data_IF_642301863235
#
_entry.id   IF_642301863235
#
_cell.length_a   1.000
_cell.length_b   1.000
_cell.length_c   1.000
_cell.angle_alpha   90.00
_cell.angle_beta   90.00
_cell.angle_gamma   90.00
#
_symmetry.space_group_name_H-M   'P 1'
#
loop_
_entity.id
_entity.type
_entity.pdbx_description
1 polymer ?
#
# COMPACT_ATOMS: atom_id res chain seq x y z
N UNK A 1 -6.36 15.29 7.32
CA UNK A 1 -5.69 14.30 7.86
C UNK A 1 -5.65 14.79 9.56
N UNK A 2 -5.81 13.86 10.08
CA UNK A 2 -5.83 14.07 11.66
C UNK A 2 -4.22 14.88 11.88
N UNK A 3 -4.77 16.02 13.14
CA UNK A 3 -3.56 16.89 13.88
C UNK A 3 -2.44 16.46 13.92
N UNK A 4 -2.27 14.96 14.61
CA UNK A 4 -1.49 14.15 15.31
C UNK A 4 0.05 13.85 13.30
N UNK A 5 -0.57 14.25 12.75
CA UNK A 5 0.43 14.23 11.21
C UNK A 5 1.55 15.26 11.69
N UNK A 6 2.90 14.29 11.23
CA UNK A 6 3.87 15.65 11.28
C UNK A 6 4.10 16.95 10.92
N UNK A 7 4.76 17.88 11.10
CA UNK A 7 4.96 19.44 10.75
C UNK A 7 5.53 19.20 9.23
N UNK A 8 6.28 18.58 9.31
CA UNK A 8 6.89 18.79 7.72
C UNK A 8 5.87 18.10 6.65
N UNK A 9 5.11 17.15 6.84
CA UNK A 9 4.41 16.77 6.15
C UNK A 9 3.20 17.99 5.98
N UNK A 10 2.70 18.47 7.00
CA UNK A 10 2.02 19.74 6.42
C UNK A 10 2.41 20.84 6.11
N UNK A 11 3.59 21.20 6.32
CA UNK A 11 4.43 21.98 5.36
C UNK A 11 4.58 22.18 3.94
N UNK A 12 5.13 20.14 3.86
CA UNK A 12 5.30 20.69 2.07
C UNK A 12 3.90 20.08 1.79
N UNK A 13 2.97 19.78 1.78
CA UNK A 13 1.29 19.34 1.14
C UNK A 13 1.29 21.58 1.43
N UNK A 14 1.17 21.76 2.05
CA UNK A 14 1.09 23.31 2.03
C UNK A 14 1.99 24.45 0.89
N UNK A 15 3.11 24.00 0.62
CA UNK A 15 3.92 24.68 -0.31
C UNK A 15 3.64 23.85 -1.21
N UNK A 16 2.95 23.00 -1.94
CA UNK A 16 1.98 22.37 -3.11
C UNK A 16 1.08 22.98 -3.61
N UNK A 17 0.47 24.32 -2.49
CA UNK A 17 -0.60 24.95 -2.58
C UNK A 17 -2.07 23.88 -2.31
N UNK A 18 -1.30 22.71 -1.86
CA UNK A 18 -2.87 21.86 -1.00
C UNK A 18 -3.34 22.55 0.19
N UNK A 19 -4.99 22.96 0.33
CA UNK A 19 -5.71 22.99 1.33
C UNK A 19 -5.65 22.00 2.55
N UNK A 20 -5.46 22.25 3.67
CA UNK A 20 -5.36 20.93 4.56
C UNK A 20 -6.91 21.70 5.55
N UNK A 21 -7.21 20.97 5.67
CA UNK A 21 -8.42 20.42 6.22
C UNK A 21 -7.86 19.68 8.07
N UNK A 22 -7.76 19.85 9.23
CA UNK A 22 -7.01 18.95 10.43
C UNK A 22 -8.61 18.45 11.09
N UNK A 23 -8.30 17.08 11.44
CA UNK A 23 -8.91 16.37 12.23
C UNK A 23 -8.81 16.22 13.04
N UNK A 24 -9.63 16.01 14.45
CA UNK A 24 -9.12 15.92 16.05
C UNK A 24 -8.71 14.46 15.71
N UNK A 25 -7.25 14.50 16.54
CA UNK A 25 -5.84 13.48 16.64
C UNK A 25 -6.54 12.02 16.99
N UNK A 26 -7.13 12.04 17.91
CA UNK A 26 -8.48 10.93 18.73
C UNK A 26 -9.29 10.09 17.99
N UNK A 27 -9.79 10.59 16.49
CA UNK A 27 -10.71 10.08 15.67
C UNK A 27 -9.62 9.40 14.63
N UNK A 28 -8.51 9.64 14.55
CA UNK A 28 -7.66 9.18 13.86
C UNK A 28 -7.57 9.19 12.31
N UNK A 29 -7.10 8.39 11.53
CA UNK A 29 -7.64 8.60 9.80
C UNK A 29 -8.76 7.93 9.47
N UNK A 30 -9.58 7.50 10.71
CA UNK A 30 -11.10 7.22 10.22
C UNK A 30 -12.13 8.61 10.44
N UNK A 31 -11.73 9.47 11.48
CA UNK A 31 -12.04 10.95 11.50
C UNK A 31 -11.74 11.87 10.26
N UNK A 32 -10.52 11.60 9.49
CA UNK A 32 -10.20 11.96 8.60
C UNK A 32 -11.09 11.89 7.43
N UNK A 33 -11.50 10.23 7.10
CA UNK A 33 -11.98 9.86 6.23
C UNK A 33 -13.20 10.12 6.70
N UNK A 34 -13.96 10.10 7.24
CA UNK A 34 -15.41 10.91 7.73
C UNK A 34 -15.71 12.28 7.46
N UNK A 35 -14.56 12.90 7.59
CA UNK A 35 -14.59 14.43 7.02
C UNK A 35 -14.20 14.78 5.37
N UNK A 36 -13.60 13.97 4.91
CA UNK A 36 -13.68 13.72 3.85
C UNK A 36 -14.83 13.38 3.07
N UNK A 37 -15.77 12.34 3.29
CA UNK A 37 -17.15 12.73 2.57
C UNK A 37 -17.90 13.68 2.75
N UNK A 38 -17.69 13.83 4.31
CA UNK A 38 -18.53 15.45 4.47
C UNK A 38 -18.61 16.18 3.55
N UNK A 39 -17.17 16.49 3.32
CA UNK A 39 -16.87 17.88 2.22
C UNK A 39 -16.71 17.68 0.79
N UNK A 40 -17.08 16.33 -0.01
CA UNK A 40 -17.33 15.90 -1.10
C UNK A 40 -19.17 15.87 -0.87
N UNK A 41 -20.14 15.56 -0.07
CA UNK A 41 -21.24 15.42 0.51
C UNK A 41 -22.07 17.16 0.86
N UNK A 42 -20.61 18.09 1.00
CA UNK A 42 -21.06 19.15 0.87
C UNK A 42 -21.22 20.04 -0.27
N UNK A 43 -20.37 19.56 -1.51
CA UNK A 43 -20.66 20.04 -2.95
C UNK A 43 -19.67 18.85 -3.59
N UNK A 44 -20.64 17.92 -4.08
CA UNK A 44 -20.62 17.17 -5.38
C UNK A 44 -19.89 17.11 -6.40
N UNK A 45 -20.22 18.27 -6.95
CA UNK A 45 -20.07 18.64 -8.49
C UNK A 45 -18.59 19.58 -8.38
N UNK A 46 -18.18 19.94 -7.37
CA UNK A 46 -16.65 20.55 -6.67
C UNK A 46 -15.76 19.77 -6.27
N UNK A 47 -16.10 18.69 -5.35
CA UNK A 47 -15.14 18.03 -4.72
C UNK A 47 -15.73 15.95 -5.17
N UNK A 48 -14.02 15.62 -5.65
CA UNK A 48 -13.82 14.64 -6.22
C UNK A 48 -13.51 13.52 -5.18
N UNK A 49 -13.69 12.54 -4.13
CA UNK A 49 -13.01 11.35 -3.77
C UNK A 49 -12.24 10.59 -4.53
N UNK A 50 -10.97 10.51 -4.77
CA UNK A 50 -10.32 9.73 -5.06
C UNK A 50 -10.15 7.88 -4.71
N UNK A 51 -10.69 7.75 -3.47
CA UNK A 51 -10.30 7.21 -2.60
C UNK A 51 -9.03 5.61 -3.30
N UNK A 52 -8.18 5.71 -2.55
CA UNK A 52 -6.76 5.11 -2.95
C UNK A 52 -6.77 3.36 -2.67
N UNK A 53 -7.96 3.52 -1.61
CA UNK A 53 -8.11 1.71 -1.25
C UNK A 53 -8.90 0.73 -2.16
N UNK A 54 -10.49 1.76 -2.90
CA UNK A 54 -11.29 1.21 -4.14
C UNK A 54 -11.22 1.29 -5.19
N UNK A 55 -10.14 2.28 -5.38
CA UNK A 55 -10.21 2.74 -6.87
C UNK A 55 -9.17 1.97 -7.74
N UNK A 56 -9.78 1.05 -8.89
CA UNK A 56 -8.96 0.64 -9.96
C UNK A 56 -8.08 0.62 -10.43
N UNK A 57 -8.07 2.28 -10.63
CA UNK A 57 -7.16 2.95 -11.27
C UNK A 57 -5.53 2.90 -10.58
N UNK A 58 -5.54 2.59 -9.21
CA UNK A 58 -4.26 1.97 -8.06
C UNK A 58 -3.68 1.62 -8.84
N UNK A 59 -4.43 0.05 -8.50
CA UNK A 59 -3.71 -1.04 -9.04
C UNK A 59 -3.06 -0.87 -11.14
N UNK A 60 -4.09 -0.53 -11.44
CA UNK A 60 -4.27 -0.64 -13.14
C UNK A 60 -2.51 0.15 -13.09
N UNK A 61 -2.17 1.40 -12.94
CA UNK A 61 -1.35 2.36 -13.01
C UNK A 61 0.04 1.00 -13.06
N UNK A 62 0.08 0.62 -12.15
CA UNK A 62 1.17 -0.34 -11.79
C UNK A 62 1.15 -1.28 -12.97
N UNK A 63 -0.19 -1.48 -13.74
CA UNK A 63 0.05 -2.84 -14.41
C UNK A 63 0.66 -2.39 -15.59
N UNK A 64 0.23 -0.92 -15.65
CA UNK A 64 0.45 -0.28 -17.25
C UNK A 64 1.96 0.04 -17.55
N UNK A 65 2.94 0.44 -15.84
CA UNK A 65 3.97 1.43 -15.57
C UNK A 65 5.15 0.32 -15.11
N UNK A 66 4.51 -0.02 -13.57
CA UNK A 66 5.70 -0.64 -13.02
C UNK A 66 6.03 -2.20 -13.16
N UNK A 67 5.04 -2.74 -13.66
CA UNK A 67 5.42 -4.28 -14.41
C UNK A 67 6.08 -4.29 -15.23
N UNK A 68 5.98 -3.28 -16.52
CA UNK A 68 6.70 -3.45 -17.52
C UNK A 68 7.91 -2.63 -16.90
N UNK A 69 8.27 -1.68 -16.22
CA UNK A 69 9.62 -1.83 -15.93
C UNK A 69 9.74 -2.61 -15.65
N UNK A 70 9.84 -3.10 -14.73
CA UNK A 70 10.49 -4.76 -13.99
C UNK A 70 11.07 -5.26 -15.05
N UNK A 71 9.56 -5.93 -15.65
CA UNK A 71 9.78 -6.92 -16.48
C UNK A 71 11.07 -6.46 -17.44
N UNK A 72 11.32 -5.24 -17.60
CA UNK A 72 12.19 -4.82 -19.05
C UNK A 72 13.46 -4.50 -18.20
N UNK A 73 13.95 -4.09 -17.30
CA UNK A 73 14.80 -3.79 -16.26
C UNK A 73 15.77 -5.36 -15.75
N UNK A 74 14.45 -6.39 -16.00
CA UNK A 74 15.16 -7.77 -15.82
C UNK A 74 15.15 -8.86 -16.91
N UNK A 75 14.98 -8.29 -17.99
CA UNK A 75 14.85 -8.75 -19.00
C UNK A 75 14.26 -10.09 -18.84
N UNK A 76 12.82 -10.26 -18.40
CA UNK A 76 12.13 -11.51 -17.85
C UNK A 76 12.67 -12.36 -17.42
N UNK A 77 13.83 -11.84 -16.28
CA UNK A 77 14.05 -12.86 -15.63
C UNK A 77 13.78 -12.33 -13.82
N UNK A 78 12.72 -12.05 -13.45
CA UNK A 78 12.38 -12.04 -12.51
C UNK A 78 11.10 -12.71 -11.60
N UNK A 79 11.93 -13.65 -10.62
CA UNK A 79 11.74 -15.07 -10.11
C UNK A 79 10.68 -14.73 -9.22
N UNK A 80 10.72 -13.68 -8.11
CA UNK A 80 10.78 -13.25 -6.88
C UNK A 80 10.10 -11.86 -6.82
N UNK A 81 9.02 -11.51 -6.75
CA UNK A 81 8.35 -10.10 -6.36
C UNK A 81 7.81 -10.08 -4.99
N UNK A 82 8.93 -9.13 -4.11
CA UNK A 82 8.05 -8.58 -2.73
C UNK A 82 8.15 -7.19 -2.90
N UNK A 83 6.70 -6.88 -2.27
CA UNK A 83 6.25 -5.76 -1.84
C UNK A 83 5.39 -5.39 -0.54
N UNK A 84 6.06 -4.41 0.27
CA UNK A 84 4.88 -3.60 1.35
C UNK A 84 3.44 -4.14 0.79
N UNK A 85 2.58 -3.95 1.70
CA UNK A 85 1.21 -4.23 0.84
C UNK A 85 0.40 -2.76 2.31
N UNK A 86 0.13 -1.44 0.89
CA UNK A 86 -0.51 -0.70 2.07
C UNK A 86 -1.58 -0.57 1.57
N UNK A 87 -2.08 0.33 0.21
CA UNK A 87 -3.45 -0.18 -0.59
C UNK A 87 -3.31 -1.23 -1.48
N UNK A 88 -2.27 -1.83 -1.26
CA UNK A 88 -1.95 -3.47 -2.31
C UNK A 88 -1.82 -2.86 -3.41
N UNK A 89 -1.90 -1.46 -4.60
CA UNK A 89 -1.96 -1.33 -6.14
C UNK A 89 -0.56 -1.89 -6.46
N UNK A 90 0.17 -1.51 -5.80
CA UNK A 90 1.87 -2.31 -6.55
C UNK A 90 1.84 -3.69 -6.28
N UNK A 91 1.89 -4.44 -5.44
CA UNK A 91 1.69 -5.69 -5.22
C UNK A 91 0.94 -6.31 -6.47
N UNK A 92 -0.77 -6.24 -7.03
CA UNK A 92 -2.12 -6.50 -7.44
C UNK A 92 -1.18 -5.95 -9.16
N UNK A 93 -0.54 -4.92 -9.21
CA UNK A 93 -0.69 -4.33 -10.64
C UNK A 93 1.25 -5.27 -11.25
N UNK A 94 1.69 -5.16 -10.57
CA UNK A 94 3.08 -5.98 -11.11
C UNK A 94 2.80 -7.05 -11.56
N UNK A 95 2.15 -8.31 -10.51
CA UNK A 95 1.82 -9.51 -10.78
C UNK A 95 0.94 -9.52 -11.44
N UNK A 96 -0.16 -9.10 -11.91
CA UNK A 96 -1.41 -8.97 -12.71
C UNK A 96 -0.32 -8.95 -14.15
N UNK A 97 0.81 -7.96 -14.65
CA UNK A 97 1.15 -7.70 -15.47
C UNK A 97 2.18 -9.46 -15.81
N UNK A 98 3.18 -9.29 -15.12
CA UNK A 98 3.91 -10.30 -14.96
C UNK A 98 3.33 -11.95 -15.41
N UNK A 99 2.30 -12.23 -14.41
CA UNK A 99 1.72 -13.25 -14.50
C UNK A 99 0.26 -13.28 -15.82
N UNK A 100 -0.17 -12.40 -16.21
CA UNK A 100 -1.34 -12.44 -16.96
C UNK A 100 -0.77 -11.96 -18.40
N UNK A 101 -0.47 -11.03 -18.59
CA UNK A 101 0.15 -10.37 -19.91
C UNK A 101 1.64 -10.65 -20.18
N UNK A 102 2.51 -11.26 -19.75
CA UNK A 102 3.90 -11.57 -20.08
C UNK A 102 4.01 -13.57 -19.89
N UNK A 103 2.94 -14.04 -19.11
CA UNK A 103 2.40 -15.48 -19.07
C UNK A 103 3.52 -16.06 -17.73
N UNK A 104 4.52 -15.36 -17.38
CA UNK A 104 5.09 -15.91 -16.32
C UNK A 104 4.40 -16.42 -14.90
N UNK A 105 3.88 -17.26 -15.29
CA UNK A 105 3.00 -18.29 -14.31
C UNK A 105 3.25 -18.50 -12.34
N UNK A 106 5.18 -19.11 -12.94
CA UNK A 106 6.00 -19.55 -11.64
C UNK A 106 6.51 -18.38 -10.87
N UNK A 107 6.03 -16.97 -10.90
CA UNK A 107 6.45 -16.00 -10.49
C UNK A 107 5.91 -15.76 -8.92
N UNK A 108 6.70 -15.77 -8.00
CA UNK A 108 6.57 -16.26 -6.44
C UNK A 108 6.28 -14.35 -6.09
N UNK A 109 5.41 -14.36 -6.03
CA UNK A 109 3.99 -12.82 -5.64
C UNK A 109 4.45 -13.11 -4.01
N UNK A 110 5.30 -11.98 -3.13
CA UNK A 110 5.36 -12.09 -1.49
C UNK A 110 4.72 -10.98 -1.33
N UNK A 111 3.47 -10.63 -0.62
CA UNK A 111 2.92 -9.76 0.45
C UNK A 111 3.72 -9.27 1.30
N UNK A 112 4.22 -8.22 1.97
CA UNK A 112 4.78 -8.26 3.32
C UNK A 112 3.81 -7.42 4.08
N UNK A 113 3.46 -7.36 5.61
CA UNK A 113 2.77 -6.94 6.43
C UNK A 113 3.52 -6.49 7.89
N UNK A 114 3.39 -5.34 8.66
CA UNK A 114 3.90 -5.32 9.87
C UNK A 114 3.45 -6.44 11.04
N UNK A 115 4.30 -7.25 11.55
CA UNK A 115 4.38 -7.91 12.70
C UNK A 115 2.58 -7.97 13.05
N UNK A 116 2.97 -6.19 14.15
CA UNK A 116 1.93 -6.17 15.33
C UNK A 116 0.46 -5.24 14.56
N UNK A 117 0.40 -5.50 13.19
CA UNK A 117 -0.87 -5.62 12.58
C UNK A 117 -0.83 -6.43 11.51
N UNK A 118 -0.75 -8.05 11.63
CA UNK A 118 -0.83 -9.25 10.99
C UNK A 118 -1.89 -9.22 10.06
N UNK A 119 -2.78 -8.05 9.79
CA UNK A 119 -4.00 -8.11 9.21
C UNK A 119 -4.49 -8.90 7.77
N UNK A 120 -3.50 -9.39 6.41
CA UNK A 120 -3.52 -10.61 6.03
C UNK A 120 -3.63 -11.74 6.25
N UNK A 121 -2.29 -12.30 7.34
CA UNK A 121 -2.58 -13.47 7.42
C UNK A 121 -3.46 -13.63 8.69
N UNK A 122 -3.90 -12.68 9.33
CA UNK A 122 -5.11 -12.97 10.02
C UNK A 122 -6.74 -13.61 9.51
N UNK A 123 -6.28 -12.66 8.01
CA UNK A 123 -7.39 -13.35 7.33
C UNK A 123 -7.57 -14.32 6.53
N UNK A 124 -6.23 -14.91 6.27
CA UNK A 124 -6.52 -16.34 5.55
C UNK A 124 -5.98 -17.55 6.60
N UNK A 125 -5.72 -16.84 7.75
CA UNK A 125 -6.02 -18.08 8.68
C UNK A 125 -7.29 -18.30 9.05
N UNK A 126 -8.34 -17.34 8.29
CA UNK A 126 -10.20 -17.28 8.63
C UNK A 126 -10.58 -16.90 9.96
N UNK A 127 -9.41 -15.40 10.56
CA UNK A 127 -9.54 -15.10 11.34
C UNK A 127 -9.76 -13.55 11.38
N UNK A 128 -10.90 -13.45 12.20
CA UNK A 128 -11.20 -11.77 12.34
C UNK A 128 -9.82 -10.61 12.32
N UNK A 129 -9.95 -10.02 11.22
CA UNK A 129 -9.21 -9.70 10.71
C UNK A 129 -8.95 -7.87 11.80
N UNK A 130 -8.17 -7.51 11.92
CA UNK A 130 -7.80 -6.77 13.28
C UNK A 130 -6.49 -5.78 12.95
N UNK A 131 -6.67 -4.66 12.60
CA UNK A 131 -5.25 -3.69 12.81
C UNK A 131 -4.94 -3.78 13.93
N UNK A 132 -3.50 -3.82 14.21
CA UNK A 132 -3.23 -3.67 15.74
C UNK A 132 -2.62 -2.35 15.32
N UNK A 133 -1.57 -1.45 16.61
CA UNK A 133 -1.11 -0.76 16.81
C UNK A 133 0.68 -0.86 15.84
N UNK A 134 0.53 -0.29 14.72
CA UNK A 134 2.21 0.12 14.02
C UNK A 134 3.05 0.93 15.00
N UNK A 135 2.79 1.35 15.80
CA UNK A 135 3.66 2.08 16.68
C UNK A 135 4.54 1.06 17.07
N UNK A 136 5.97 1.15 15.98
CA UNK A 136 7.45 0.76 16.35
C UNK A 136 7.37 -0.57 16.13
N UNK A 137 6.39 -1.35 14.62
CA UNK A 137 6.65 -2.40 14.25
C UNK A 137 8.11 -2.78 13.76
N UNK A 138 8.46 -4.10 13.85
CA UNK A 138 9.66 -4.17 12.51
C UNK A 138 8.79 -5.15 11.55
N UNK A 139 9.48 -4.97 10.53
CA UNK A 139 9.03 -5.73 9.31
C UNK A 139 9.71 -7.33 9.56
N UNK A 140 9.73 -8.62 9.96
CA UNK A 140 9.76 -9.85 10.21
C UNK A 140 8.96 -10.56 8.60
N UNK A 141 9.62 -11.02 8.14
CA UNK A 141 9.22 -11.84 6.94
C UNK A 141 8.12 -12.93 7.46
N UNK A 142 6.54 -12.84 6.79
CA UNK A 142 5.74 -13.82 6.90
C UNK A 142 5.80 -13.98 5.54
N UNK A 143 5.64 -14.84 4.56
CA UNK A 143 5.78 -15.45 3.61
C UNK A 143 4.67 -15.34 3.06
N UNK A 144 3.45 -15.01 2.12
CA UNK A 144 2.65 -15.35 1.85
C UNK A 144 2.18 -15.59 -0.03
N UNK A 145 2.32 -16.48 -0.33
CA UNK A 145 2.18 -16.91 -2.04
C UNK A 145 0.94 -16.11 -2.24
N UNK A 146 1.11 -15.30 -2.92
CA UNK A 146 -0.30 -14.50 -3.51
C UNK A 146 -0.56 -15.40 -5.65
N UNK A 147 -1.64 -15.60 -5.34
CA UNK A 147 -2.41 -16.39 -6.65
C UNK A 147 -3.56 -15.59 -6.98
N UNK A 148 -3.27 -15.40 -8.31
CA UNK A 148 -5.03 -14.69 -8.72
C UNK A 148 -6.15 -15.69 -8.34
N UNK A 149 -6.95 -14.79 -8.03
CA UNK A 149 -8.71 -15.32 -7.53
C UNK A 149 -7.96 -16.27 -6.16
N UNK A 150 -7.22 -16.55 -5.45
CA UNK A 150 -7.07 -16.87 -4.39
C UNK A 150 -7.66 -15.94 -2.76
N UNK A 151 -7.89 -16.38 -1.42
CA UNK A 151 -8.54 -15.50 -0.88
C UNK A 151 -7.37 -14.63 -0.25
N UNK A 152 -6.11 -14.45 -0.21
CA UNK A 152 -5.11 -13.75 -0.35
C UNK A 152 -5.17 -12.84 -1.51
N UNK A 153 -5.74 -13.19 -2.41
CA UNK A 153 -6.01 -11.65 -3.82
C UNK A 153 -7.52 -11.46 -3.64
N UNK A 154 -8.23 -12.09 -3.20
CA UNK A 154 -9.52 -11.78 -3.21
C UNK A 154 -9.53 -10.61 -1.58
N UNK A 155 -9.02 -10.70 -0.69
CA UNK A 155 -9.05 -9.95 0.56
C UNK A 155 -8.15 -9.05 0.25
N UNK A 156 -7.07 -8.90 -0.47
CA UNK A 156 -6.45 -7.91 -0.45
C UNK A 156 -7.33 -6.50 -1.15
N UNK A 157 -8.11 -7.04 -1.87
CA UNK A 157 -9.27 -6.42 -3.09
C UNK A 157 -10.41 -6.12 -2.10
N UNK A 158 -10.88 -7.27 -0.92
CA UNK A 158 -12.27 -6.60 -0.36
C UNK A 158 -11.94 -6.24 1.40
N UNK A 159 -10.90 -6.91 1.86
CA UNK A 159 -11.22 -6.04 3.72
C UNK A 159 -10.00 -4.84 3.78
N UNK A 160 -9.80 -4.49 2.72
CA UNK A 160 -9.72 -2.84 3.02
C UNK A 160 -10.40 -1.45 2.50
N UNK A 161 -11.74 -2.07 2.03
CA UNK A 161 -12.99 -1.83 1.99
C UNK A 161 -13.76 -1.23 3.63
N UNK A 162 -13.06 -1.48 4.34
CA UNK A 162 -13.67 -1.69 5.84
C UNK A 162 -13.11 -0.18 6.99
N UNK A 163 -12.14 0.17 6.27
CA UNK A 163 -11.57 1.43 6.81
C UNK A 163 -11.32 1.24 8.56
N UNK A 164 -10.05 0.02 8.53
CA UNK A 164 -9.84 0.38 10.21
C UNK A 164 -7.82 0.27 10.63
N UNK A 165 -7.93 1.96 10.78
CA UNK A 165 -6.44 2.49 10.84
C UNK A 165 -6.68 3.39 12.19
N UNK A 166 -5.63 3.02 13.33
CA UNK A 166 -5.41 3.64 14.26
C UNK A 166 -3.61 4.20 14.58
N UNK A 167 -3.35 4.98 14.28
CA UNK A 167 -1.90 5.74 14.48
C UNK A 167 -1.43 6.48 15.56
N UNK A 168 -1.21 6.70 16.21
CA UNK A 168 0.14 8.04 16.88
C UNK A 168 0.95 7.95 16.25
N UNK A 169 2.19 8.45 16.36
CA UNK A 169 3.45 8.93 15.87
C UNK A 169 4.61 8.62 16.94
N UNK A 170 5.54 7.92 16.30
CA UNK A 170 6.68 7.53 17.22
C UNK A 170 8.16 9.31 17.18
N UNK A 171 8.63 8.97 18.46
CA UNK A 171 9.31 10.41 18.90
C UNK A 171 10.69 10.38 18.21
N UNK A 172 11.19 9.24 17.16
CA UNK A 172 12.86 9.11 16.54
C UNK A 172 12.94 9.78 14.97
N UNK A 173 13.19 10.97 14.92
CA UNK A 173 13.63 11.39 13.66
C UNK A 173 14.25 10.69 12.38
N UNK A 174 14.57 9.42 12.15
CA UNK A 174 15.14 8.44 11.47
C UNK A 174 14.17 8.18 10.32
N UNK A 175 14.69 8.27 9.27
CA UNK A 175 14.15 7.90 7.33
C UNK A 175 14.41 7.01 7.75
N UNK A 176 12.77 6.46 7.22
CA UNK A 176 13.00 5.04 6.75
C UNK A 176 12.30 5.14 5.27
N UNK A 177 13.15 4.63 4.07
CA UNK A 177 12.65 4.58 2.44
C UNK A 177 11.89 3.34 2.23
N UNK A 178 10.36 3.12 1.95
CA UNK A 178 9.59 2.59 1.19
C UNK A 178 10.15 2.20 0.20
N UNK A 179 11.24 0.98 -0.21
CA UNK A 179 11.69 0.36 -1.32
C UNK A 179 11.06 -0.96 -1.25
N UNK A 180 10.99 -1.48 -2.29
CA UNK A 180 10.48 -3.11 -2.78
C UNK A 180 11.87 -3.08 -3.67
N UNK A 181 12.08 -4.88 -3.23
CA UNK A 181 13.17 -5.32 -2.84
C UNK A 181 12.86 -6.31 -3.81
N UNK A 182 14.18 -6.64 -4.99
CA UNK A 182 13.95 -7.46 -6.28
C UNK A 182 15.75 -8.79 -6.04
N UNK A 183 15.25 -9.99 -6.10
CA UNK A 183 16.01 -10.69 -5.83
C UNK A 183 16.00 -11.39 -7.18
N UNK A 184 17.49 -11.42 -7.70
CA UNK A 184 18.11 -12.04 -9.12
C UNK A 184 18.81 -13.55 -8.65
N UNK A 185 18.32 -14.62 -8.34
CA UNK A 185 19.37 -15.46 -7.61
C UNK A 185 19.72 -15.84 -6.25
N UNK A 186 20.63 -15.43 -5.77
CA UNK A 186 21.35 -15.27 -4.31
C UNK A 186 21.45 -13.85 -3.89
N UNK A 187 21.61 -12.73 -4.92
CA UNK A 187 21.62 -11.31 -4.80
C UNK A 187 20.25 -10.69 -4.96
N UNK A 188 20.88 -9.67 -3.59
CA UNK A 188 19.33 -8.44 -3.95
C UNK A 188 20.10 -7.53 -4.21
N UNK A 189 18.91 -6.87 -5.19
CA UNK A 189 18.93 -5.42 -5.41
C UNK A 189 18.16 -4.74 -4.96
N UNK A 190 18.09 -3.19 -5.17
CA UNK A 190 17.01 -2.26 -4.51
C UNK A 190 16.53 -2.14 -5.79
N UNK A 191 15.26 -1.88 -5.51
CA UNK A 191 14.16 -1.34 -7.00
C UNK A 191 14.17 0.29 -6.75
N UNK A 192 15.20 0.80 -7.63
CA UNK A 192 15.35 2.10 -7.66
C UNK A 192 13.95 2.55 -8.37
N UNK A 193 13.16 3.55 -8.01
CA UNK A 193 12.10 4.01 -8.26
C UNK A 193 13.20 5.35 -9.76
N UNK A 194 12.90 5.33 -10.63
CA UNK A 194 13.64 6.43 -11.76
C UNK A 194 13.22 7.75 -11.36
N UNK A 195 13.37 8.53 -10.70
CA UNK A 195 13.99 10.15 -10.96
C UNK A 195 14.00 10.14 -12.22
N UNK A 196 12.93 11.20 -12.62
CA UNK A 196 12.59 11.98 -13.74
C UNK A 196 12.42 13.68 -13.26
#
# INVERSE_FOLDING_TARGET
MPETMSIERRKLLKALGANLVLTEGAKGMKGAIQKAEEIVASNPEQFLLLQQFSNPANPEIHEKTTGPEIWEDTDGQVDVFISGVGTGGTLTGVSRYIKNTKGKKDLITVAVEPTDSPVIAQALAGGRAQAGSAQNSGYRRRLHSWQPGSEAGRQSDRHYQRGSYLHGAPPDGRRRHPGGYLFRGRRCRRAEAAGR
#
